data_IF_434399484811
#
_entry.id   IF_434399484811
#
_cell.length_a   1.000
_cell.length_b   1.000
_cell.length_c   1.000
_cell.angle_alpha   90.00
_cell.angle_beta   90.00
_cell.angle_gamma   90.00
#
_symmetry.space_group_name_H-M   'P 1'
#
loop_
_entity.id
_entity.type
_entity.pdbx_description
1 polymer ?
#
# COMPACT_ATOMS: atom_id res chain seq x y z
N UNK A 1 4.23 29.75 -2.94
CA UNK A 1 5.25 29.15 -2.92
C UNK A 1 6.09 28.65 -1.79
N UNK A 2 5.64 29.43 -0.29
CA UNK A 2 6.62 28.75 1.03
C UNK A 2 5.46 27.90 1.47
N UNK A 3 4.65 27.52 1.08
CA UNK A 3 3.50 26.49 1.71
C UNK A 3 3.69 25.16 0.90
N UNK A 4 3.72 25.50 -0.43
CA UNK A 4 4.45 24.15 -1.69
C UNK A 4 5.62 23.60 -1.21
N UNK A 5 6.86 24.54 -0.86
CA UNK A 5 8.29 23.83 -0.42
C UNK A 5 8.24 23.49 0.54
N UNK A 6 7.49 24.08 1.64
CA UNK A 6 7.04 23.19 3.13
C UNK A 6 6.53 21.60 3.01
N UNK A 7 5.74 21.49 2.45
CA UNK A 7 4.94 20.32 2.06
C UNK A 7 5.96 19.25 1.58
N UNK A 8 6.50 19.93 0.21
CA UNK A 8 7.88 19.12 -0.45
C UNK A 8 8.70 18.47 0.75
N UNK A 9 9.25 19.26 1.47
CA UNK A 9 10.50 18.80 2.26
C UNK A 9 9.74 17.83 3.17
N UNK A 10 8.52 17.97 3.87
CA UNK A 10 8.00 17.21 4.56
C UNK A 10 7.62 16.21 3.99
N UNK A 11 7.35 16.11 2.52
CA UNK A 11 6.49 14.32 2.72
C UNK A 11 7.95 13.99 2.04
N UNK A 12 9.37 14.63 1.56
CA UNK A 12 9.93 13.97 1.77
C UNK A 12 10.80 13.21 2.90
N UNK A 13 11.04 14.19 4.07
CA UNK A 13 11.61 13.86 5.13
C UNK A 13 10.38 12.58 6.08
N UNK A 14 9.44 12.92 5.37
CA UNK A 14 8.49 11.35 5.79
C UNK A 14 8.45 10.05 5.37
N UNK A 15 8.84 10.31 3.95
CA UNK A 15 9.13 8.91 3.18
C UNK A 15 11.00 8.47 3.83
N UNK A 16 11.74 9.25 4.11
CA UNK A 16 13.02 8.86 4.77
C UNK A 16 12.73 8.54 6.33
N UNK A 17 11.80 9.04 6.83
CA UNK A 17 11.94 8.19 8.46
C UNK A 17 10.63 7.01 7.92
N UNK A 18 10.06 6.97 7.09
CA UNK A 18 9.20 5.34 7.05
C UNK A 18 10.15 4.65 6.48
N UNK A 19 10.96 4.70 5.46
CA UNK A 19 11.83 4.02 5.21
C UNK A 19 12.65 2.95 6.17
N UNK A 20 13.22 4.11 6.54
CA UNK A 20 14.31 4.17 8.41
C UNK A 20 13.69 2.82 9.27
N UNK A 21 11.78 3.25 9.77
CA UNK A 21 11.22 2.34 10.57
C UNK A 21 11.03 0.86 9.75
N UNK A 22 10.30 1.22 8.87
CA UNK A 22 10.15 0.00 7.98
C UNK A 22 10.79 -1.24 7.69
N UNK A 23 12.29 -0.57 7.30
CA UNK A 23 13.79 -1.81 6.84
C UNK A 23 14.37 -2.14 8.32
N UNK A 24 13.44 -1.26 9.48
CA UNK A 24 13.88 -2.67 10.82
C UNK A 24 13.04 -3.85 10.99
N UNK A 25 11.92 -3.81 10.05
CA UNK A 25 10.90 -5.22 10.39
C UNK A 25 10.69 -5.91 9.10
N UNK A 26 12.24 -5.80 8.29
CA UNK A 26 12.74 -6.56 7.16
C UNK A 26 14.05 -7.45 8.25
N UNK A 27 13.84 -8.74 8.09
CA UNK A 27 14.92 -9.36 8.10
C UNK A 27 16.18 -10.14 7.36
N UNK A 28 17.59 -10.35 7.71
CA UNK A 28 17.96 -10.98 6.46
C UNK A 28 17.46 -12.01 6.12
N UNK A 29 17.56 -12.28 4.60
CA UNK A 29 17.18 -13.41 3.87
C UNK A 29 15.67 -13.47 4.13
N UNK A 30 15.10 -12.11 3.76
CA UNK A 30 13.56 -12.61 3.83
C UNK A 30 13.24 -12.14 2.11
N UNK A 31 12.32 -13.01 2.02
CA UNK A 31 11.90 -13.14 0.58
C UNK A 31 10.44 -12.40 0.68
N UNK A 32 10.26 -11.38 0.07
CA UNK A 32 9.49 -9.94 -0.02
C UNK A 32 8.50 -10.24 -1.14
N UNK A 33 7.11 -10.01 -0.75
CA UNK A 33 5.95 -9.68 -2.38
C UNK A 33 5.85 -8.26 -2.15
N UNK A 34 5.32 -7.33 -3.42
CA UNK A 34 4.96 -6.30 -3.18
C UNK A 34 4.11 -5.83 -4.50
N UNK A 35 3.73 -4.87 -4.19
CA UNK A 35 2.13 -4.60 -5.61
C UNK A 35 2.32 -3.29 -5.57
N UNK A 36 1.48 -3.06 -7.43
CA UNK A 36 2.32 -2.18 -7.76
C UNK A 36 3.49 -1.04 -7.98
N UNK A 37 3.13 0.26 -7.65
CA UNK A 37 4.45 0.60 -7.39
C UNK A 37 3.91 2.11 -6.38
N UNK A 38 5.18 1.92 -5.24
CA UNK A 38 4.72 3.07 -3.79
C UNK A 38 6.28 3.44 -4.02
N UNK A 39 6.55 4.78 -4.05
CA UNK A 39 7.73 4.82 -3.10
C UNK A 39 7.99 4.91 -2.11
N UNK A 40 7.23 5.12 -1.37
CA UNK A 40 7.61 4.22 0.32
C UNK A 40 8.07 2.65 0.42
N UNK A 41 7.07 1.91 -0.09
CA UNK A 41 7.19 0.45 -0.13
C UNK A 41 8.55 0.31 -0.44
N UNK A 42 9.24 1.08 -2.13
CA UNK A 42 10.51 1.03 -2.56
C UNK A 42 11.68 1.42 -2.18
N UNK A 43 11.67 2.51 -1.24
CA UNK A 43 12.85 2.90 -0.17
C UNK A 43 12.41 2.18 1.05
N UNK A 44 11.86 1.77 1.57
CA UNK A 44 11.76 0.60 2.62
C UNK A 44 12.44 -0.67 2.23
N UNK A 45 12.62 -1.38 0.99
CA UNK A 45 13.00 -2.23 0.38
C UNK A 45 14.44 -1.55 0.18
N UNK A 46 14.85 -0.76 -0.05
CA UNK A 46 16.01 -0.46 -0.65
C UNK A 46 17.08 -0.09 0.18
N UNK A 47 16.54 0.93 1.78
CA UNK A 47 17.13 0.94 2.86
C UNK A 47 17.13 -0.34 3.66
N UNK A 48 16.04 -1.50 3.72
CA UNK A 48 16.92 -2.64 3.84
C UNK A 48 17.89 -3.33 3.55
N UNK A 49 18.19 -3.21 2.43
CA UNK A 49 19.23 -3.72 0.84
C UNK A 49 20.31 -2.69 1.59
N UNK A 50 20.45 -1.51 1.44
CA UNK A 50 21.62 -0.60 2.00
C UNK A 50 22.14 -0.99 3.26
N UNK A 51 20.94 -1.55 4.20
CA UNK A 51 21.90 -1.96 5.84
C UNK A 51 22.53 -2.91 5.55
N UNK A 52 22.57 -3.84 4.55
CA UNK A 52 23.32 -5.00 4.21
C UNK A 52 22.78 -6.10 4.62
N UNK A 53 20.92 -6.23 4.26
CA UNK A 53 20.26 -7.24 4.60
C UNK A 53 19.88 -8.35 3.21
N UNK A 54 20.32 -9.12 2.77
CA UNK A 54 20.13 -9.86 1.42
C UNK A 54 18.69 -10.28 1.40
N UNK A 55 18.04 -9.24 0.96
CA UNK A 55 16.31 -9.58 0.43
C UNK A 55 16.13 -10.29 -0.62
N UNK A 56 15.44 -10.75 -1.09
CA UNK A 56 15.07 -11.46 -2.69
C UNK A 56 13.30 -10.38 -3.00
N UNK A 57 12.82 -10.14 -3.99
CA UNK A 57 11.17 -9.17 -4.33
C UNK A 57 10.92 -9.76 -4.99
N UNK A 58 9.77 -10.28 -5.12
CA UNK A 58 8.79 -10.59 -6.09
C UNK A 58 7.91 -9.56 -6.49
N UNK A 59 7.64 -8.73 -7.27
CA UNK A 59 7.33 -7.75 -7.83
C UNK A 59 5.77 -7.84 -8.72
N UNK A 60 4.46 -8.10 -8.47
CA UNK A 60 3.68 -8.50 -9.00
C UNK A 60 3.83 -7.07 -10.11
N UNK A 61 3.16 -7.50 -11.76
CA UNK A 61 3.11 -6.94 -12.78
C UNK A 61 2.00 -5.70 -12.59
N UNK A 62 1.02 -5.63 -11.92
CA UNK A 62 -0.20 -4.46 -11.53
C UNK A 62 -0.43 -4.21 -12.78
N UNK A 63 -1.71 -4.97 -13.12
CA UNK A 63 -2.61 -5.03 -14.68
C UNK A 63 -3.37 -3.87 -14.12
N UNK A 64 -4.33 -2.84 -15.33
CA UNK A 64 -4.01 -3.28 -17.00
C UNK A 64 -2.47 -2.31 -16.61
N UNK A 65 -1.89 -1.27 -15.93
CA UNK A 65 -0.78 -0.39 -16.20
C UNK A 65 0.39 -0.79 -16.45
N UNK A 66 0.91 -1.60 -15.30
CA UNK A 66 2.18 -2.33 -15.24
C UNK A 66 2.96 -1.51 -14.21
N UNK A 67 2.59 -1.12 -13.43
CA UNK A 67 3.17 0.18 -12.32
C UNK A 67 3.96 -1.07 -11.75
N UNK A 68 3.41 -2.07 -11.70
CA UNK A 68 5.25 -2.63 -10.92
C UNK A 68 6.22 -3.06 -11.71
N UNK A 69 6.28 -3.05 -13.24
CA UNK A 69 7.47 -2.73 -14.05
C UNK A 69 8.17 -1.57 -13.66
N UNK A 70 7.78 -0.39 -12.99
CA UNK A 70 8.60 0.32 -12.41
C UNK A 70 9.21 0.06 -11.12
N UNK A 71 8.98 -0.33 -10.29
CA UNK A 71 8.81 -0.86 -9.00
C UNK A 71 10.26 -1.87 -9.05
N UNK A 72 10.16 -2.95 -10.48
CA UNK A 72 11.15 -4.09 -10.37
C UNK A 72 12.14 -3.56 -10.58
N UNK A 73 12.02 -2.44 -11.75
CA UNK A 73 13.22 -1.86 -12.34
C UNK A 73 13.68 -0.86 -11.52
N UNK A 74 13.44 0.03 -10.34
CA UNK A 74 13.25 0.75 -9.46
C UNK A 74 14.62 -0.09 -8.46
N UNK A 75 13.59 -1.18 -7.97
CA UNK A 75 14.93 -2.22 -7.05
C UNK A 75 16.13 -2.63 -7.86
N UNK A 76 16.06 -3.42 -8.86
CA UNK A 76 16.59 -3.93 -9.98
C UNK A 76 17.75 -2.93 -10.18
N UNK A 77 17.71 -2.26 -10.47
CA UNK A 77 19.03 -1.08 -10.90
C UNK A 77 19.29 -0.26 -9.16
N UNK A 78 19.05 -0.95 -8.44
CA UNK A 78 19.89 -0.97 -6.71
C UNK A 78 20.29 -2.36 -6.39
N UNK A 79 20.51 -3.10 -7.07
CA UNK A 79 20.87 -4.32 -7.04
C UNK A 79 20.27 -5.81 -6.24
N UNK A 80 19.21 -4.93 -6.35
CA UNK A 80 17.83 -6.16 -5.34
C UNK A 80 18.03 -7.23 -6.21
N UNK A 81 18.06 -8.79 -6.35
CA UNK A 81 17.18 -9.59 -6.82
C UNK A 81 15.67 -9.42 -6.81
N UNK A 82 15.18 -9.30 -7.89
CA UNK A 82 13.55 -8.88 -7.93
C UNK A 82 13.28 -10.28 -9.20
N UNK A 83 12.12 -10.90 -9.02
CA UNK A 83 11.10 -11.89 -9.79
C UNK A 83 10.06 -11.10 -10.16
N UNK A 84 9.85 -10.76 -11.49
CA UNK A 84 8.36 -9.96 -11.81
C UNK A 84 7.31 -11.41 -12.12
N UNK A 85 6.44 -11.20 -11.59
CA UNK A 85 5.25 -12.00 -11.87
C UNK A 85 4.28 -11.62 -12.27
N UNK A 86 2.95 -12.13 -12.62
CA UNK A 86 1.23 -11.75 -13.33
C UNK A 86 1.23 -11.86 -12.07
N UNK A 87 -0.17 -10.68 -12.12
CA UNK A 87 -0.47 -10.90 -10.27
C UNK A 87 -1.41 -12.10 -10.29
N UNK A 88 -2.21 -12.92 -10.92
CA UNK A 88 -2.36 -14.30 -10.35
C UNK A 88 -1.34 -15.26 -9.70
N UNK A 89 -0.56 -15.14 -9.99
CA UNK A 89 0.55 -15.83 -9.63
C UNK A 89 1.03 -15.71 -8.11
N UNK A 90 0.19 -14.84 -7.43
CA UNK A 90 0.81 -14.67 -6.01
C UNK A 90 0.62 -15.73 -4.64
N UNK A 91 -0.51 -16.23 -5.31
CA UNK A 91 -1.25 -17.56 -4.29
C UNK A 91 0.25 -18.63 -4.29
N UNK A 92 0.59 -19.25 -5.81
CA UNK A 92 1.60 -20.06 -6.19
C UNK A 92 2.80 -19.76 -5.55
N UNK A 93 3.29 -18.07 -5.32
CA UNK A 93 4.78 -18.03 -5.05
C UNK A 93 4.49 -17.79 -2.94
N UNK A 94 3.16 -17.55 -2.58
CA UNK A 94 3.04 -16.86 -1.35
C UNK A 94 3.70 -18.10 -0.45
N UNK A 95 4.23 -19.25 -0.54
CA UNK A 95 4.69 -20.36 0.01
C UNK A 95 5.94 -20.12 0.60
N UNK A 96 6.85 -19.49 -0.54
CA UNK A 96 8.39 -18.89 -0.18
C UNK A 96 7.80 -17.36 0.22
N UNK A 97 7.24 -16.76 0.66
CA UNK A 97 7.43 -15.35 0.73
C UNK A 97 7.30 -14.84 2.75
N UNK A 98 7.71 -14.26 2.95
CA UNK A 98 7.88 -14.23 4.55
C UNK A 98 7.23 -13.15 4.67
N UNK A 99 7.23 -11.73 3.85
CA UNK A 99 6.54 -10.42 4.29
C UNK A 99 6.27 -9.93 3.18
N UNK A 100 4.99 -9.21 3.09
CA UNK A 100 4.07 -8.44 2.24
C UNK A 100 4.58 -7.28 2.51
N UNK A 101 5.47 -6.06 1.54
CA UNK A 101 5.37 -4.69 1.78
C UNK A 101 4.89 -3.84 0.56
N UNK A 102 3.57 -2.92 0.55
CA UNK A 102 2.67 -2.26 0.30
C UNK A 102 2.98 -0.73 0.47
N UNK A 103 2.55 -0.05 -0.31
CA UNK A 103 1.80 1.62 -0.24
C UNK A 103 0.61 1.44 0.42
N UNK A 104 0.14 2.36 0.16
CA UNK A 104 -1.51 3.19 0.99
C UNK A 104 -1.32 4.01 -0.16
N UNK A 105 -2.87 4.59 -0.45
CA UNK A 105 -3.01 5.70 -1.70
C UNK A 105 -4.02 6.55 -0.69
N UNK A 106 -4.79 5.60 0.34
CA UNK A 106 -5.22 6.36 1.80
C UNK A 106 -5.93 5.08 2.91
N UNK A 107 -6.08 5.69 3.91
CA UNK A 107 -5.97 5.46 5.40
C UNK A 107 -7.51 5.56 5.76
N UNK A 108 -7.96 4.61 5.89
CA UNK A 108 -9.50 5.14 6.54
C UNK A 108 -9.42 4.97 8.27
N UNK A 109 -10.55 5.29 8.62
CA UNK A 109 -10.62 6.10 10.21
C UNK A 109 -10.60 4.65 10.99
N UNK A 110 -11.15 3.06 10.22
CA UNK A 110 -11.10 2.00 11.14
C UNK A 110 -9.79 1.15 10.43
N UNK A 111 -8.88 1.63 10.00
CA UNK A 111 -7.64 0.84 9.46
C UNK A 111 -8.01 0.32 8.24
N UNK A 112 -8.70 0.68 7.74
CA UNK A 112 -8.71 0.03 6.07
C UNK A 112 -8.11 0.90 5.29
N UNK A 113 -7.07 -0.08 3.75
CA UNK A 113 -6.08 0.52 3.45
C UNK A 113 -6.94 0.20 1.75
N UNK A 114 -7.02 2.19 1.65
CA UNK A 114 -7.36 1.90 0.13
C UNK A 114 -6.14 1.91 -0.72
N UNK A 115 -5.79 0.66 -1.59
CA UNK A 115 -4.57 1.06 -2.59
C UNK A 115 -4.42 0.36 -4.31
N UNK A 116 -4.26 0.16 -5.17
CA UNK A 116 -3.99 -0.35 -6.60
C UNK A 116 -5.11 -1.69 -6.35
N UNK A 117 -6.00 -1.70 -7.38
CA UNK A 117 -6.17 -3.18 -7.57
C UNK A 117 -5.78 -4.26 -7.38
N UNK A 118 -6.51 -5.18 -6.31
CA UNK A 118 -5.08 -6.58 -6.24
C UNK A 118 -4.80 -6.20 -5.01
N UNK A 119 -4.62 -5.39 -4.26
CA UNK A 119 -4.04 -5.02 -2.61
C UNK A 119 -4.66 -5.90 -2.18
N UNK A 120 -6.14 -5.99 -1.85
CA UNK A 120 -6.73 -6.88 -1.02
C UNK A 120 -6.50 -8.55 -1.60
N UNK A 121 -6.90 -8.87 -2.50
CA UNK A 121 -6.42 -9.86 -3.20
C UNK A 121 -5.54 -10.22 -2.43
N UNK A 122 -3.95 -9.58 -2.63
CA UNK A 122 -2.99 -10.16 -1.91
C UNK A 122 -2.63 -10.63 -0.69
N UNK A 123 -3.02 -9.30 0.23
CA UNK A 123 -3.83 -9.12 1.45
C UNK A 123 -4.21 -10.32 2.20
N UNK A 124 -5.30 -11.12 1.58
CA UNK A 124 -5.95 -12.19 1.85
C UNK A 124 -5.27 -13.28 1.64
N UNK A 125 -4.33 -13.21 0.45
CA UNK A 125 -3.55 -14.85 0.22
C UNK A 125 -2.66 -14.54 1.10
N UNK A 126 -2.07 -13.71 1.85
CA UNK A 126 -1.20 -13.79 2.52
C UNK A 126 -1.38 -14.13 4.01
N UNK A 127 -2.57 -13.07 4.74
CA UNK A 127 -3.32 -13.51 5.71
C UNK A 127 -3.77 -15.65 5.59
N UNK A 128 -4.22 -15.84 4.65
CA UNK A 128 -4.62 -17.45 4.71
C UNK A 128 -2.65 -18.33 4.94
N UNK A 129 -1.78 -17.70 4.18
CA UNK A 129 -0.82 -18.50 4.24
C UNK A 129 0.15 -17.69 5.70
N UNK A 130 -0.69 -17.14 6.28
CA UNK A 130 0.25 -16.99 7.57
C UNK A 130 1.58 -15.81 7.27
N UNK A 131 1.23 -14.69 6.05
CA UNK A 131 2.60 -14.23 5.98
C UNK A 131 1.74 -12.73 6.14
N UNK A 132 2.91 -11.75 6.93
CA UNK A 132 2.36 -10.64 7.83
C UNK A 132 2.39 -9.71 6.53
N UNK A 133 1.33 -8.64 6.51
CA UNK A 133 1.41 -7.52 5.81
C UNK A 133 1.75 -6.24 6.53
N UNK A 134 2.82 -5.58 5.80
CA UNK A 134 3.36 -4.66 6.48
C UNK A 134 3.21 -2.95 5.50
N UNK A 135 2.18 -2.04 5.62
CA UNK A 135 1.64 -1.06 4.59
C UNK A 135 2.72 0.52 5.60
N UNK A 136 3.35 1.03 4.16
CA UNK A 136 3.93 2.14 4.37
C UNK A 136 3.43 3.29 3.61
N UNK A 137 2.26 4.04 4.61
CA UNK A 137 1.96 5.51 4.40
C UNK A 137 2.42 6.75 5.30
N UNK A 138 2.81 7.66 4.74
CA UNK A 138 2.27 9.09 5.28
C UNK A 138 1.26 9.43 6.06
N UNK A 139 1.58 10.34 6.78
CA UNK A 139 -0.06 10.38 7.62
C UNK A 139 -1.00 12.06 6.98
N UNK A 140 -0.18 11.84 5.96
CA UNK A 140 -1.49 12.91 5.16
C UNK A 140 -2.33 11.99 3.90
N UNK A 141 -2.21 10.74 3.89
CA UNK A 141 -2.92 9.71 3.15
C UNK A 141 -3.98 9.02 4.44
N UNK A 142 -3.96 9.84 5.52
CA UNK A 142 -5.16 9.33 6.36
C UNK A 142 -6.16 10.05 6.22
N UNK A 143 -7.24 9.89 5.85
CA UNK A 143 -8.65 10.63 5.69
C UNK A 143 -9.70 10.77 7.05
N UNK A 144 -9.51 12.07 7.16
CA UNK A 144 -10.65 12.45 8.80
C UNK A 144 -11.55 12.12 7.87
N UNK A 145 -12.49 12.56 6.67
CA UNK A 145 -13.77 12.73 5.87
C UNK A 145 -14.33 10.77 6.74
N UNK A 146 -13.45 9.45 6.59
CA UNK A 146 -14.07 8.61 7.19
C UNK A 146 -14.33 8.54 8.33
N UNK A 147 -14.05 9.53 9.25
CA UNK A 147 -14.46 9.84 10.67
C UNK A 147 -16.72 9.86 11.08
N UNK A 148 -16.98 10.70 9.62
CA UNK A 148 -17.70 11.01 9.74
C UNK A 148 -19.00 9.85 9.10
N UNK A 149 -18.33 8.60 8.90
CA UNK A 149 -19.01 7.49 7.73
C UNK A 149 -18.52 7.50 6.58
N UNK A 150 -18.03 8.89 5.83
CA UNK A 150 -18.03 9.05 4.51
C UNK A 150 -17.47 7.34 3.73
N UNK A 151 -17.85 6.56 2.60
CA UNK A 151 -17.06 6.00 1.95
C UNK A 151 -15.83 6.85 1.39
N UNK A 152 -14.98 5.65 1.11
CA UNK A 152 -13.51 6.39 -0.03
C UNK A 152 -14.72 5.83 -1.13
N UNK A 153 -14.17 6.69 -2.33
CA UNK A 153 -15.18 6.55 -3.65
C UNK A 153 -14.35 5.92 -4.59
N UNK A 154 -14.26 4.91 -5.14
CA UNK A 154 -13.32 3.93 -5.95
C UNK A 154 -13.78 4.54 -7.08
N UNK A 155 -12.52 4.92 -7.87
CA UNK A 155 -12.49 5.66 -9.62
C UNK A 155 -12.44 4.40 -10.17
N UNK A 156 -13.07 4.30 -11.18
CA UNK A 156 -13.40 3.53 -12.20
C UNK A 156 -12.91 4.38 -13.27
N UNK A 157 -12.07 4.08 -14.23
CA UNK A 157 -11.02 4.36 -14.88
C UNK A 157 -11.36 3.77 -16.57
N UNK A 158 -10.73 4.23 -17.14
CA UNK A 158 -10.80 4.10 -19.00
C UNK A 158 -10.76 2.62 -19.03
N UNK A 159 -12.30 1.61 -19.38
CA UNK A 159 -11.81 0.30 -19.45
C UNK A 159 -10.75 -0.29 -21.00
N UNK A 160 -10.49 1.14 -21.75
CA UNK A 160 -9.40 0.80 -23.05
C UNK A 160 -7.80 0.25 -22.12
N UNK A 161 -8.04 0.76 -21.37
CA UNK A 161 -6.72 0.26 -20.65
C UNK A 161 -6.32 -1.54 -20.03
N UNK A 162 -8.30 -1.68 -19.94
CA UNK A 162 -7.58 -3.19 -20.22
C UNK A 162 -8.04 -3.88 -20.86
N UNK A 163 -8.51 -3.66 -22.42
CA UNK A 163 -8.61 -4.03 -23.45
C UNK A 163 -8.69 -2.77 -24.49
N UNK A 164 -7.94 -3.36 -25.78
CA UNK A 164 -8.45 -2.46 -26.91
C UNK A 164 -9.59 -2.69 -27.70
N UNK A 165 -9.67 -1.56 -28.82
CA UNK A 165 -11.28 -1.90 -29.40
C UNK A 165 -11.19 -2.84 -29.96
N UNK A 166 -10.40 -2.77 -31.04
CA UNK A 166 -9.95 -3.88 -31.94
C UNK A 166 -10.23 -5.63 -31.32
N UNK A 167 -9.53 -5.80 -30.34
CA UNK A 167 -9.66 -7.10 -29.01
C UNK A 167 -11.16 -6.85 -29.07
N UNK A 168 -11.79 -5.98 -28.01
CA UNK A 168 -13.04 -5.71 -27.89
C UNK A 168 -13.77 -6.24 -29.29
N UNK A 169 -14.16 -6.07 -30.37
CA UNK A 169 -14.66 -5.75 -31.65
C UNK A 169 -14.66 -7.60 -31.88
N UNK A 170 -13.81 -8.27 -31.61
CA UNK A 170 -13.46 -9.83 -31.89
C UNK A 170 -13.91 -10.36 -30.58
N UNK A 171 -14.23 -10.14 -29.75
CA UNK A 171 -14.52 -10.69 -28.46
C UNK A 171 -16.33 -11.02 -28.26
N UNK A 172 -16.94 -9.49 -28.71
CA UNK A 172 -18.41 -9.73 -29.19
C UNK A 172 -18.76 -8.45 -27.98
N UNK A 173 -19.86 -8.46 -27.76
CA UNK A 173 -20.81 -7.72 -26.78
C UNK A 173 -20.67 -8.02 -25.21
N UNK A 174 -19.85 -7.60 -24.96
CA UNK A 174 -19.40 -7.62 -22.84
C UNK A 174 -19.44 -6.53 -22.62
N UNK A 175 -19.17 -6.28 -21.27
CA UNK A 175 -18.59 -4.83 -20.03
C UNK A 175 -17.63 -5.49 -19.44
N UNK A 176 -16.41 -4.23 -20.11
CA UNK A 176 -15.73 -4.16 -18.96
C UNK A 176 -15.61 -3.30 -17.98
N UNK A 177 -14.90 -3.24 -16.84
CA UNK A 177 -14.70 -3.23 -15.65
C UNK A 177 -13.33 -2.70 -15.50
N UNK A 178 -13.16 -1.22 -14.96
CA UNK A 178 -11.49 -1.29 -14.58
C UNK A 178 -11.66 -0.32 -13.03
N UNK A 179 -11.86 -0.68 -12.48
CA UNK A 179 -11.69 -0.47 -10.90
C UNK A 179 -10.22 -0.16 -10.46
N UNK A 180 -9.64 0.99 -10.08
CA UNK A 180 -8.62 1.46 -10.13
C UNK A 180 -7.91 0.91 -8.71
N UNK A 181 -8.43 0.80 -7.88
CA UNK A 181 -8.52 0.51 -6.45
C UNK A 181 -9.55 -0.45 -5.60
N UNK A 182 -8.78 -0.76 -4.61
CA UNK A 182 -9.65 -1.83 -3.83
C UNK A 182 -9.52 -1.01 -2.48
N UNK A 183 -10.19 -1.85 -1.09
CA UNK A 183 -10.43 -1.70 0.13
C UNK A 183 -9.56 -3.12 0.60
N UNK A 184 -8.99 -2.76 1.31
CA UNK A 184 -8.21 -4.02 2.02
C UNK A 184 -8.74 -3.84 3.67
N UNK A 185 -9.33 -4.74 4.07
CA UNK A 185 -10.13 -4.54 5.29
C UNK A 185 -8.82 -4.46 6.59
N UNK A 186 -8.85 -4.24 7.37
CA UNK A 186 -7.77 -4.08 8.88
C UNK A 186 -7.35 -5.42 9.30
N UNK A 187 -7.73 -6.13 9.16
CA UNK A 187 -7.82 -7.43 9.22
C UNK A 187 -6.70 -8.42 8.70
N UNK A 188 -6.35 -7.71 7.47
CA UNK A 188 -5.78 -8.21 6.61
C UNK A 188 -4.44 -7.74 6.78
N UNK A 189 -4.32 -6.71 7.20
CA UNK A 189 -2.84 -5.60 7.81
C UNK A 189 -2.46 -5.85 9.01
N UNK A 190 -1.02 -6.34 8.99
CA UNK A 190 -0.44 -6.30 10.93
C UNK A 190 -0.47 -5.15 11.00
N UNK A 191 0.44 -4.38 10.02
CA UNK A 191 0.90 -2.78 10.35
C UNK A 191 1.11 -1.68 9.71
N UNK A 192 0.71 -1.07 10.22
CA UNK A 192 1.21 0.08 9.43
C UNK A 192 1.95 1.02 9.97
N UNK A 193 3.47 1.36 8.70
CA UNK A 193 4.73 2.61 9.31
C UNK A 193 4.43 3.83 8.75
N UNK A 194 4.25 4.66 9.25
CA UNK A 194 4.12 5.85 9.25
C UNK A 194 5.58 6.97 9.85
N UNK A 195 5.51 8.04 9.12
CA UNK A 195 6.74 8.99 9.89
C UNK A 195 6.39 9.57 11.29
N UNK A 196 5.06 8.93 11.71
CA UNK A 196 5.31 9.14 13.24
C UNK A 196 5.12 7.76 14.20
N UNK A 197 5.16 6.77 13.40
CA UNK A 197 5.78 5.69 14.04
C UNK A 197 5.57 3.88 13.34
N UNK A 198 5.56 2.81 13.99
CA UNK A 198 4.55 2.01 13.26
C UNK A 198 3.65 1.87 14.68
N UNK A 199 2.36 1.50 13.58
CA UNK A 199 0.94 1.60 14.35
C UNK A 199 0.02 0.19 13.66
N UNK A 200 -0.64 -0.61 14.94
CA UNK A 200 -1.74 -1.47 14.27
C UNK A 200 -2.71 -0.89 13.75
N UNK A 201 -3.46 -1.17 12.27
CA UNK A 201 -4.88 -0.74 11.80
C UNK A 201 -5.43 -0.06 12.25
N UNK A 202 -5.46 -0.45 13.59
CA UNK A 202 -6.67 0.17 14.44
C UNK A 202 -6.03 1.21 15.08
N UNK A 203 -5.39 1.41 15.14
CA UNK A 203 -4.86 3.00 15.62
C UNK A 203 -4.79 4.01 14.65
N UNK A 204 -5.16 3.83 13.43
CA UNK A 204 -5.45 4.66 12.39
C UNK A 204 -6.45 6.03 13.13
N UNK A 205 -7.36 5.66 13.68
CA UNK A 205 -8.23 6.93 14.24
C UNK A 205 -7.17 7.62 15.41
N UNK A 206 -6.47 7.79 16.08
CA UNK A 206 -5.31 8.32 16.86
C UNK A 206 -4.43 9.22 15.84
N UNK A 207 -4.05 8.66 14.85
CA UNK A 207 -3.36 9.52 13.91
C UNK A 207 -3.92 10.25 13.25
N UNK A 208 -5.63 10.28 12.75
CA UNK A 208 -6.38 10.90 11.89
C UNK A 208 -6.71 12.30 13.40
N UNK A 209 -7.04 11.38 14.23
CA UNK A 209 -7.34 12.66 15.63
C UNK A 209 -6.38 13.97 15.72
N UNK A 210 -4.92 13.08 15.84
CA UNK A 210 -3.59 13.90 16.04
C UNK A 210 -3.27 15.15 14.97
N UNK A 211 -3.01 14.48 13.57
CA UNK A 211 -2.87 15.31 12.58
C UNK A 211 -3.70 16.09 12.06
N UNK A 212 -5.08 16.06 12.13
CA UNK A 212 -6.16 16.57 11.46
C UNK A 212 -6.97 17.78 12.87
N UNK A 213 -6.52 17.58 14.18
CA UNK A 213 -6.79 18.49 15.42
C UNK A 213 -8.46 18.08 15.87
N UNK A 214 -8.92 16.87 15.44
CA UNK A 214 -10.52 16.31 15.95
C UNK A 214 -10.74 16.32 16.96
N UNK A 215 -11.44 16.98 17.57
CA UNK A 215 -12.19 16.90 19.25
C UNK A 215 -13.15 16.10 19.60
N UNK A 216 -13.46 15.03 19.62
CA UNK A 216 -14.38 14.07 19.84
C UNK A 216 -15.16 15.10 20.74
N UNK A 217 -16.40 15.03 19.98
CA UNK A 217 -17.66 15.34 20.70
C UNK A 217 -17.34 14.75 22.20
N UNK A 218 -17.79 15.97 23.39
CA UNK A 218 -17.72 15.33 24.67
C UNK A 218 -19.01 14.44 24.55
N UNK A 219 -18.94 13.60 25.30
CA UNK A 219 -18.95 11.95 25.66
C UNK A 219 -19.82 12.86 26.70
N UNK A 220 -21.02 12.85 26.87
CA UNK A 220 -21.73 13.10 28.52
C UNK A 220 -21.58 12.13 29.03
N UNK A 221 -21.31 12.00 30.27
CA UNK A 221 -21.88 10.92 31.03
C UNK A 221 -23.29 10.62 31.27
N UNK A 222 -23.62 9.48 30.48
CA UNK A 222 -25.00 9.04 30.33
C UNK A 222 -25.82 9.45 31.82
N UNK A 223 -24.56 9.31 32.64
CA UNK A 223 -24.91 9.26 33.96
C UNK A 223 -24.69 10.64 35.12
N UNK A 224 -24.50 11.93 34.53
CA UNK A 224 -24.35 13.21 34.90
C UNK A 224 -25.93 13.65 33.87
#
# INVERSE_FOLDING_TARGET
AKYSDSFIKNSLDAVKTIAELGSRRIKDGDIIMTHCHSTVAVKILQKAWDSGKHIEVFVRETRPRYQGHITAKALASAGIPVTLIVDSAARYFMKDVDLIVIGADTVAVNGAVINKIGTSELALVAKESRVNVMVGAETYKFDPKTVSGELVKIEERDWREVINEEKLKVIGNIKVRNPAFDVTPPQYIDIIVTERGVIPPQAAFLIIQSEFKISLPHIRDPWE
#
